data_IF_664101108343
#
_entry.id   IF_664101108343
#
_cell.length_a   1.000
_cell.length_b   1.000
_cell.length_c   1.000
_cell.angle_alpha   90.00
_cell.angle_beta   90.00
_cell.angle_gamma   90.00
#
_symmetry.space_group_name_H-M   'P 1'
#
loop_
_entity.id
_entity.type
_entity.pdbx_description
1 polymer ?
#
# COMPACT_ATOMS: atom_id res chain seq x y z
N UNK A 1 13.73 14.22 32.97
CA UNK A 1 12.90 14.40 31.42
C UNK A 1 12.53 13.71 30.85
N UNK A 2 11.01 14.22 31.10
CA UNK A 2 9.81 13.62 30.87
C UNK A 2 9.30 14.27 29.59
N UNK A 3 9.37 12.90 28.19
CA UNK A 3 8.81 13.46 26.81
C UNK A 3 7.27 13.22 26.82
N UNK A 4 6.61 14.23 27.31
CA UNK A 4 4.90 14.71 26.92
C UNK A 4 4.90 15.11 25.91
N UNK A 5 4.59 14.06 24.75
CA UNK A 5 3.94 14.55 23.08
C UNK A 5 2.60 14.86 23.14
N UNK A 6 2.04 15.74 23.59
CA UNK A 6 0.64 16.39 23.10
C UNK A 6 0.51 16.25 21.93
N UNK A 7 -0.57 15.21 21.52
CA UNK A 7 -1.08 14.95 20.31
C UNK A 7 -1.96 16.22 20.13
N UNK A 8 -1.85 16.99 19.44
CA UNK A 8 -2.73 17.94 19.13
C UNK A 8 -3.82 17.04 18.46
N UNK A 9 -4.71 16.85 18.88
CA UNK A 9 -6.06 16.19 18.67
C UNK A 9 -7.04 17.09 17.53
N UNK A 10 -6.77 16.74 16.32
CA UNK A 10 -7.66 16.97 15.18
C UNK A 10 -8.86 15.52 15.54
N UNK A 11 -9.96 16.39 16.31
CA UNK A 11 -11.21 15.79 16.56
C UNK A 11 -12.04 15.40 15.50
N UNK A 12 -11.64 14.05 15.07
CA UNK A 12 -12.65 13.54 14.47
C UNK A 12 -13.84 13.53 15.28
N UNK A 13 -15.24 14.23 14.38
CA UNK A 13 -16.37 14.68 15.20
C UNK A 13 -17.00 13.31 15.86
N UNK A 14 -16.88 13.20 17.40
CA UNK A 14 -17.35 11.73 18.09
C UNK A 14 -18.26 11.35 17.88
N UNK A 15 -18.97 11.34 17.00
CA UNK A 15 -20.58 10.88 16.25
C UNK A 15 -19.87 10.45 14.88
N UNK A 16 -19.02 8.78 14.65
CA UNK A 16 -19.30 8.27 13.27
C UNK A 16 -21.02 8.08 13.24
N UNK A 17 -21.70 8.49 12.38
CA UNK A 17 -22.86 8.02 12.36
C UNK A 17 -22.91 6.40 11.64
N UNK A 18 -23.79 6.03 12.60
CA UNK A 18 -24.76 4.81 11.40
C UNK A 18 -23.76 3.47 11.08
N UNK A 19 -22.53 3.34 11.59
CA UNK A 19 -22.02 1.82 10.80
C UNK A 19 -23.58 1.08 11.02
N UNK A 20 -24.33 0.93 12.19
CA UNK A 20 -25.42 0.27 11.41
C UNK A 20 -26.51 0.28 10.13
N UNK A 21 -26.22 1.73 9.76
CA UNK A 21 -27.27 1.90 8.10
C UNK A 21 -26.52 1.20 7.32
N UNK A 22 -25.45 1.98 7.34
CA UNK A 22 -23.95 1.70 6.23
C UNK A 22 -24.07 0.16 6.33
N UNK A 23 -24.15 -0.56 6.95
CA UNK A 23 -24.54 -2.15 7.23
C UNK A 23 -25.86 -2.31 6.14
N UNK A 24 -26.50 -1.83 6.32
CA UNK A 24 -27.98 -2.30 5.91
C UNK A 24 -28.21 -2.38 4.82
N UNK A 25 -27.41 -0.97 4.00
CA UNK A 25 -27.37 -0.69 3.05
C UNK A 25 -26.65 -2.07 1.90
N UNK A 26 -25.94 -1.95 2.64
CA UNK A 26 -24.68 -2.60 1.64
C UNK A 26 -25.50 -3.88 1.43
N UNK A 27 -25.90 -4.96 3.03
CA UNK A 27 -26.72 -5.85 2.95
C UNK A 27 -27.63 -6.23 1.67
N UNK A 28 -28.20 -4.86 1.84
CA UNK A 28 -29.51 -4.88 0.46
C UNK A 28 -28.93 -4.94 -0.67
N UNK A 29 -27.74 -4.32 -1.03
CA UNK A 29 -27.05 -4.21 -2.39
C UNK A 29 -27.23 -5.66 -2.77
N UNK A 30 -25.98 -6.34 -1.27
CA UNK A 30 -25.67 -7.86 -1.80
C UNK A 30 -27.05 -8.61 -1.98
N UNK A 31 -27.95 -8.70 -1.92
CA UNK A 31 -29.39 -9.46 -1.50
C UNK A 31 -30.02 -9.31 -2.74
N UNK A 32 -29.83 -8.12 -3.79
CA UNK A 32 -30.77 -7.76 -4.63
C UNK A 32 -30.58 -8.45 -5.69
N UNK A 33 -31.02 -9.09 -6.69
CA UNK A 33 -30.88 -9.88 -7.95
C UNK A 33 -30.73 -9.16 -8.89
N UNK A 34 -31.09 -7.89 -9.13
CA UNK A 34 -30.80 -6.51 -10.06
C UNK A 34 -29.36 -6.11 -9.41
N UNK A 35 -28.35 -6.21 -8.85
CA UNK A 35 -27.22 -5.72 -8.28
C UNK A 35 -26.17 -6.52 -9.19
N UNK A 36 -25.59 -5.51 -9.84
CA UNK A 36 -24.34 -5.77 -10.81
C UNK A 36 -23.20 -6.77 -10.09
N UNK A 37 -22.25 -7.27 -10.23
CA UNK A 37 -21.01 -7.74 -9.49
C UNK A 37 -20.14 -7.24 -9.34
N UNK A 38 -20.34 -5.72 -10.25
CA UNK A 38 -19.10 -4.51 -9.64
C UNK A 38 -19.86 -3.97 -8.48
N UNK A 39 -21.46 -3.64 -8.58
CA UNK A 39 -22.11 -3.40 -6.77
C UNK A 39 -21.98 -4.04 -5.67
N UNK A 40 -21.94 -5.66 -6.27
CA UNK A 40 -21.89 -6.49 -5.05
C UNK A 40 -20.47 -6.54 -4.26
N UNK A 41 -19.62 -6.94 -5.18
CA UNK A 41 -18.21 -6.50 -4.52
C UNK A 41 -17.46 -5.51 -4.20
N UNK A 42 -17.90 -4.27 -4.55
CA UNK A 42 -18.07 -2.67 -3.61
C UNK A 42 -19.00 -2.44 -2.38
N UNK A 43 -19.92 -3.70 -2.63
CA UNK A 43 -20.81 -3.75 -1.30
C UNK A 43 -19.94 -4.40 0.06
N UNK A 44 -19.40 -5.71 -0.55
CA UNK A 44 -18.56 -6.61 0.08
C UNK A 44 -17.26 -6.13 0.57
N UNK A 45 -16.43 -4.88 0.14
CA UNK A 45 -15.48 -3.95 0.00
C UNK A 45 -15.71 -3.22 1.50
N UNK A 46 -17.12 -2.72 1.12
CA UNK A 46 -17.38 -1.74 2.26
C UNK A 46 -18.02 -1.95 3.34
N UNK A 47 -18.45 -3.62 3.66
CA UNK A 47 -18.38 -4.65 4.81
C UNK A 47 -17.34 -4.51 5.25
N UNK A 48 -16.53 -5.01 4.94
CA UNK A 48 -15.31 -5.40 5.49
C UNK A 48 -14.36 -3.87 6.18
N UNK A 49 -14.83 -3.11 5.45
CA UNK A 49 -14.31 -1.83 6.57
C UNK A 49 -15.50 -1.58 7.48
N UNK A 50 -16.70 -1.76 7.10
CA UNK A 50 -17.79 -1.19 8.53
C UNK A 50 -17.27 -2.59 9.75
N UNK A 51 -16.56 -3.91 9.23
CA UNK A 51 -16.51 -4.16 10.63
C UNK A 51 -15.03 -4.11 11.91
N UNK A 52 -14.55 -2.53 11.62
CA UNK A 52 -13.64 -2.20 12.49
C UNK A 52 -12.35 -2.24 12.28
N UNK A 53 -12.23 -3.51 11.57
CA UNK A 53 -10.67 -4.17 11.41
C UNK A 53 -10.14 -2.98 11.12
N UNK A 54 -9.78 -2.17 10.54
CA UNK A 54 -8.84 -0.88 10.06
C UNK A 54 -8.68 0.48 10.80
N UNK A 55 -9.92 0.67 11.61
CA UNK A 55 -9.47 1.47 12.73
C UNK A 55 -8.73 1.24 14.14
N UNK A 56 -7.73 0.51 14.01
CA UNK A 56 -6.82 0.73 14.65
C UNK A 56 -6.80 1.63 16.20
N UNK A 57 -7.80 2.80 15.63
CA UNK A 57 -6.99 4.16 16.54
C UNK A 57 -7.56 4.13 18.39
N UNK A 58 -8.17 2.96 18.98
CA UNK A 58 -8.16 3.41 19.96
C UNK A 58 -8.33 2.10 20.94
N UNK A 59 -7.45 1.03 20.92
CA UNK A 59 -7.37 -0.01 21.93
C UNK A 59 -8.17 -1.05 21.88
N UNK A 60 -9.46 -1.21 20.89
CA UNK A 60 -10.26 -2.10 20.94
C UNK A 60 -10.04 -3.07 20.65
N UNK A 61 -10.14 -4.05 21.16
CA UNK A 61 -9.25 -5.89 21.23
C UNK A 61 -10.66 -6.08 19.99
N UNK A 62 -9.76 -6.43 18.28
CA UNK A 62 -10.55 -6.86 17.09
C UNK A 62 -11.28 -8.54 18.07
N UNK A 63 -12.62 -8.20 17.70
CA UNK A 63 -13.82 -9.42 18.10
C UNK A 63 -13.62 -10.25 16.69
N UNK A 64 -12.90 -11.94 17.17
CA UNK A 64 -13.30 -12.71 16.07
C UNK A 64 -14.53 -12.66 15.48
N UNK A 65 -15.25 -13.15 15.91
CA UNK A 65 -16.44 -12.08 14.80
C UNK A 65 -16.56 -12.10 13.94
N UNK A 66 -15.79 -10.51 13.92
CA UNK A 66 -15.79 -9.60 13.14
C UNK A 66 -14.76 -9.78 12.19
N UNK A 67 -13.51 -10.43 12.38
CA UNK A 67 -12.59 -11.41 11.54
C UNK A 67 -13.26 -12.29 10.32
N UNK A 68 -14.44 -13.15 11.03
CA UNK A 68 -15.00 -14.13 10.62
C UNK A 68 -16.20 -13.39 9.22
N UNK A 69 -16.76 -12.74 10.00
CA UNK A 69 -17.48 -11.39 9.10
C UNK A 69 -16.69 -11.20 8.01
N UNK A 70 -15.64 -10.55 7.95
CA UNK A 70 -15.01 -9.67 7.24
C UNK A 70 -14.31 -11.03 5.96
N UNK A 71 -13.85 -11.85 6.52
CA UNK A 71 -13.07 -12.89 5.74
C UNK A 71 -14.35 -13.91 5.36
N UNK A 72 -15.40 -13.43 5.44
CA UNK A 72 -16.30 -14.43 4.26
C UNK A 72 -16.65 -13.11 3.68
N UNK A 73 -16.71 -11.92 3.80
CA UNK A 73 -17.18 -10.94 2.66
C UNK A 73 -15.80 -10.66 1.68
N UNK A 74 -14.66 -10.81 2.14
CA UNK A 74 -13.20 -10.77 1.71
C UNK A 74 -12.82 -11.93 0.12
N UNK A 75 -13.56 -13.38 1.02
CA UNK A 75 -13.82 -14.63 0.32
C UNK A 75 -14.88 -14.36 -1.20
N UNK A 76 -15.80 -14.23 -0.75
CA UNK A 76 -16.46 -13.96 -1.57
C UNK A 76 -16.10 -12.71 -2.69
N UNK A 77 -15.85 -11.68 -2.05
CA UNK A 77 -15.04 -10.42 -3.44
C UNK A 77 -14.51 -11.00 -3.90
N UNK A 78 -13.26 -12.04 -3.59
CA UNK A 78 -12.08 -12.72 -3.93
C UNK A 78 -12.38 -13.52 -5.00
N UNK A 79 -13.49 -14.09 -4.88
CA UNK A 79 -14.14 -15.01 -5.70
C UNK A 79 -14.63 -14.46 -7.29
N UNK A 80 -15.78 -13.10 -6.93
CA UNK A 80 -16.07 -12.76 -7.84
C UNK A 80 -15.17 -11.75 -8.72
N UNK A 81 -13.69 -12.10 -8.72
CA UNK A 81 -12.26 -11.29 -9.40
C UNK A 81 -11.64 -10.02 -8.67
N UNK A 82 -12.22 -9.92 -7.74
CA UNK A 82 -11.98 -8.71 -7.02
C UNK A 82 -11.30 -9.01 -5.65
N UNK A 83 -10.27 -9.61 -5.65
CA UNK A 83 -8.97 -9.99 -4.94
C UNK A 83 -8.04 -9.11 -4.57
N UNK A 84 -7.58 -8.21 -5.46
CA UNK A 84 -7.24 -6.96 -5.62
C UNK A 84 -7.35 -6.03 -5.07
N UNK A 85 -8.76 -5.84 -4.39
CA UNK A 85 -9.17 -4.55 -3.84
C UNK A 85 -8.72 -4.22 -2.36
N UNK A 86 -8.04 -2.99 -1.94
CA UNK A 86 -7.72 -2.69 -0.99
C UNK A 86 -8.09 -2.91 0.24
N UNK A 87 -9.45 -3.30 0.43
CA UNK A 87 -10.32 -3.89 1.59
C UNK A 87 -9.68 -4.93 1.94
N UNK A 88 -9.63 -6.21 0.74
CA UNK A 88 -9.39 -7.62 0.67
C UNK A 88 -7.59 -7.53 0.76
N UNK A 89 -7.06 -6.89 0.41
CA UNK A 89 -5.59 -7.44 0.53
C UNK A 89 -5.20 -6.18 2.46
N UNK A 90 -5.76 -5.60 2.60
CA UNK A 90 -5.45 -5.51 3.53
C UNK A 90 -6.16 -5.65 5.12
N UNK A 91 -7.14 -6.79 4.63
CA UNK A 91 -8.04 -7.79 5.93
C UNK A 91 -6.73 -8.85 5.74
N UNK A 92 -6.27 -9.72 4.26
CA UNK A 92 -5.25 -10.28 4.43
C UNK A 92 -3.98 -9.94 5.26
N UNK A 93 -3.43 -8.70 5.42
CA UNK A 93 -2.40 -8.44 6.06
C UNK A 93 -2.79 -8.25 7.72
N UNK A 94 -4.00 -8.11 7.91
CA UNK A 94 -4.73 -7.79 9.80
C UNK A 94 -4.51 -9.49 9.77
N UNK A 95 -4.56 -10.38 9.04
CA UNK A 95 -5.27 -11.44 9.49
C UNK A 95 -3.66 -12.61 9.31
N UNK A 96 -2.64 -12.49 8.26
CA UNK A 96 -1.75 -13.28 8.02
C UNK A 96 -0.65 -13.90 8.81
N UNK A 97 -1.02 -13.30 10.57
CA UNK A 97 -0.63 -13.75 11.57
C UNK A 97 -1.26 -15.10 12.34
N UNK A 98 -2.51 -14.99 12.00
CA UNK A 98 -3.61 -15.99 12.19
C UNK A 98 -3.70 -17.12 11.31
N UNK A 99 -3.06 -16.96 9.95
CA UNK A 99 -2.85 -18.13 9.00
C UNK A 99 -2.16 -18.76 9.26
N UNK A 100 -1.03 -18.95 9.86
CA UNK A 100 0.03 -20.04 10.42
C UNK A 100 -0.05 -20.75 11.73
N UNK A 101 -0.47 -20.16 12.67
CA UNK A 101 -1.04 -20.41 14.16
C UNK A 101 -2.18 -21.28 14.15
N UNK A 102 -2.34 -21.53 15.79
CA UNK A 102 -3.58 -22.69 16.04
C UNK A 102 -4.72 -22.51 14.95
N UNK A 103 -5.06 -21.12 14.76
CA UNK A 103 -6.48 -20.92 14.23
C UNK A 103 -5.93 -21.08 12.52
N UNK A 104 -5.24 -22.12 11.96
CA UNK A 104 -5.00 -22.33 10.65
C UNK A 104 -6.43 -22.87 10.11
N UNK A 105 -7.16 -23.42 10.85
CA UNK A 105 -8.34 -24.14 10.60
C UNK A 105 -9.58 -23.56 10.41
N UNK A 106 -9.60 -22.34 11.17
CA UNK A 106 -10.30 -21.02 11.41
C UNK A 106 -10.21 -20.06 9.88
N UNK A 107 -9.19 -19.98 9.52
CA UNK A 107 -9.20 -18.81 8.67
C UNK A 107 -8.50 -19.80 7.25
N UNK A 108 -7.99 -20.55 7.47
CA UNK A 108 -7.63 -21.13 5.87
C UNK A 108 -8.89 -21.87 5.39
N UNK A 109 -10.02 -22.02 5.56
CA UNK A 109 -10.83 -22.37 4.70
C UNK A 109 -11.51 -20.45 3.76
N UNK A 110 -10.90 -19.68 3.33
CA UNK A 110 -11.56 -19.06 2.71
C UNK A 110 -10.11 -18.71 1.48
N UNK A 111 -10.01 -20.01 0.47
CA UNK A 111 -9.43 -20.14 -0.28
C UNK A 111 -8.83 -19.07 -1.58
N UNK A 112 -9.68 -18.38 -1.94
CA UNK A 112 -9.90 -17.21 -3.06
C UNK A 112 -9.42 -16.17 -2.32
N UNK A 113 -9.71 -15.83 -1.33
CA UNK A 113 -9.07 -14.60 -0.31
C UNK A 113 -7.65 -14.82 -0.35
N UNK A 114 -6.94 -16.27 0.00
CA UNK A 114 -5.42 -16.61 0.66
C UNK A 114 -4.59 -16.16 -0.96
N UNK A 115 -5.54 -16.70 -1.70
CA UNK A 115 -4.78 -17.17 -2.96
C UNK A 115 -4.66 -15.38 -3.71
N UNK A 116 -5.36 -14.62 -3.46
CA UNK A 116 -5.20 -12.95 -3.55
C UNK A 116 -4.37 -12.81 -3.01
N UNK A 117 -4.39 -12.51 -1.69
CA UNK A 117 -3.22 -12.06 -1.14
C UNK A 117 -1.64 -12.47 -1.08
N UNK A 118 -1.87 -13.99 -1.61
CA UNK A 118 -0.45 -14.65 -2.15
C UNK A 118 0.10 -13.99 -3.33
N UNK A 119 -0.88 -13.67 -4.41
CA UNK A 119 -0.37 -13.28 -5.37
C UNK A 119 0.07 -11.66 -5.05
N UNK A 120 -0.99 -10.75 -4.56
CA UNK A 120 -0.15 -9.19 -3.69
C UNK A 120 1.10 -9.30 -3.67
N UNK A 121 0.91 -10.67 -2.05
CA UNK A 121 2.16 -10.32 -1.77
C UNK A 121 4.06 -10.72 -2.51
N UNK A 122 3.72 -11.73 -3.60
CA UNK A 122 4.39 -12.08 -4.76
C UNK A 122 4.84 -10.88 -5.39
N UNK A 123 3.51 -10.10 -5.84
CA UNK A 123 3.75 -8.81 -6.95
C UNK A 123 4.59 -7.62 -5.84
N UNK A 124 4.02 -7.23 -4.51
CA UNK A 124 5.03 -6.78 -3.86
C UNK A 124 6.70 -6.97 -3.54
N UNK A 125 6.70 -8.14 -3.17
CA UNK A 125 8.18 -8.89 -3.15
C UNK A 125 9.14 -8.40 -4.21
N UNK A 126 8.25 -8.94 -5.90
CA UNK A 126 9.07 -8.49 -6.84
C UNK A 126 9.37 -6.91 -7.03
N UNK A 127 8.44 -5.98 -6.74
CA UNK A 127 8.84 -4.91 -7.00
C UNK A 127 9.82 -4.43 -5.84
N UNK A 128 10.18 -5.34 -4.50
CA UNK A 128 11.26 -5.12 -3.71
C UNK A 128 12.38 -5.43 -4.20
N UNK A 129 12.30 -6.77 -4.73
CA UNK A 129 13.75 -7.01 -5.37
C UNK A 129 14.28 -6.35 -6.66
N UNK A 130 13.34 -5.98 -7.61
CA UNK A 130 13.54 -4.90 -8.57
C UNK A 130 14.41 -3.69 -7.87
N UNK A 131 13.72 -3.04 -6.91
CA UNK A 131 14.36 -2.22 -6.25
C UNK A 131 15.46 -2.22 -5.80
N UNK A 132 15.92 -3.39 -5.03
CA UNK A 132 16.90 -3.57 -4.35
C UNK A 132 18.03 -4.33 -5.40
N UNK A 133 17.71 -4.65 -6.48
CA UNK A 133 18.38 -4.82 -7.66
C UNK A 133 19.29 -3.67 -7.97
N UNK A 134 18.39 -2.83 -8.25
CA UNK A 134 18.79 -1.44 -8.97
C UNK A 134 19.74 -0.66 -7.50
N UNK A 135 19.38 -0.86 -5.97
CA UNK A 135 20.26 -0.18 -5.47
C UNK A 135 21.55 -0.65 -5.58
N UNK A 136 21.37 -2.75 -5.46
CA UNK A 136 22.74 -3.22 -5.79
C UNK A 136 23.65 -2.94 -6.52
N UNK A 137 23.01 -2.63 -7.79
CA UNK A 137 24.07 -1.76 -9.08
C UNK A 137 24.33 -0.44 -8.98
N UNK A 138 23.82 0.78 -8.58
CA UNK A 138 24.22 1.55 -8.01
C UNK A 138 23.80 2.52 -6.66
N UNK A 139 24.80 1.74 -5.38
CA UNK A 139 24.76 2.24 -4.56
C UNK A 139 24.94 3.84 -3.74
N UNK A 140 25.56 4.42 -4.71
CA UNK A 140 25.48 5.62 -4.32
C UNK A 140 24.40 6.44 -5.09
N UNK A 141 23.53 6.29 -5.71
CA UNK A 141 22.61 6.98 -6.01
C UNK A 141 21.68 6.82 -4.62
N UNK A 142 21.97 5.92 -3.67
CA UNK A 142 20.92 5.88 -2.69
C UNK A 142 20.75 5.99 -1.56
N UNK A 143 22.33 6.08 -1.51
CA UNK A 143 23.69 6.31 0.08
C UNK A 143 24.03 7.87 -0.10
N UNK A 144 23.86 8.88 1.18
CA UNK A 144 24.73 9.88 1.28
C UNK A 144 26.25 9.68 0.99
N UNK A 145 26.87 10.03 -0.15
CA UNK A 145 28.94 9.79 -0.23
C UNK A 145 29.63 9.99 0.68
N UNK A 146 28.92 11.47 1.42
CA UNK A 146 29.48 11.98 2.35
C UNK A 146 29.85 10.79 4.07
N UNK A 147 31.62 10.73 4.28
CA UNK A 147 31.87 9.79 5.25
C UNK A 147 31.02 9.98 6.51
N UNK A 148 30.58 8.70 7.34
CA UNK A 148 30.10 8.70 8.26
C UNK A 148 28.22 8.98 8.44
N UNK A 149 27.88 9.30 7.27
CA UNK A 149 26.51 9.80 7.12
C UNK A 149 25.54 8.62 6.90
N UNK A 150 24.38 8.46 8.04
CA UNK A 150 24.03 6.84 7.71
C UNK A 150 22.90 7.27 7.15
N UNK A 151 22.25 8.40 6.36
CA UNK A 151 21.67 8.90 5.43
C UNK A 151 21.21 8.03 4.11
N UNK A 152 20.33 7.22 4.21
CA UNK A 152 19.64 6.73 2.88
C UNK A 152 18.36 7.02 1.99
N UNK A 153 18.19 7.06 0.68
CA UNK A 153 17.32 7.63 0.34
C UNK A 153 16.51 6.19 -0.26
N UNK A 154 14.96 6.32 -0.05
CA UNK A 154 14.31 5.24 -0.99
C UNK A 154 14.11 5.28 -2.49
N UNK A 155 14.39 6.61 -2.49
CA UNK A 155 14.44 7.36 -4.18
C UNK A 155 15.79 8.29 -4.53
N UNK A 156 16.54 7.68 -5.45
CA UNK A 156 17.55 8.59 -6.34
C UNK A 156 17.62 9.59 -6.05
N UNK A 157 16.36 10.12 -6.51
CA UNK A 157 15.67 11.58 -6.61
C UNK A 157 15.74 12.45 -5.21
N UNK A 158 15.93 11.85 -4.12
CA UNK A 158 15.51 12.52 -2.75
C UNK A 158 17.43 12.89 -2.24
N UNK A 159 18.20 13.11 -3.11
CA UNK A 159 20.00 13.28 -2.81
C UNK A 159 20.21 13.80 -4.01
N UNK A 160 20.70 15.11 -3.17
CA UNK A 160 21.54 15.88 -4.01
C UNK A 160 22.24 15.20 -5.04
N UNK A 161 22.76 15.52 -6.17
CA UNK A 161 24.02 15.21 -7.20
C UNK A 161 25.13 16.27 -7.01
N UNK A 162 26.28 15.43 -7.03
CA UNK A 162 27.31 16.88 -6.82
C UNK A 162 27.28 17.31 -8.13
N UNK A 163 27.13 18.68 -8.30
CA UNK A 163 27.48 19.72 -9.00
C UNK A 163 28.51 20.09 -9.97
N UNK A 164 29.40 19.10 -10.01
CA UNK A 164 30.58 18.82 -10.45
C UNK A 164 30.59 18.62 -11.88
N UNK A 165 31.32 18.40 -13.07
CA UNK A 165 31.38 17.84 -14.48
C UNK A 165 31.87 16.41 -14.43
N UNK A 166 31.42 15.70 -13.01
CA UNK A 166 31.98 13.97 -13.00
C UNK A 166 31.05 13.43 -14.11
N UNK A 167 30.35 12.33 -14.37
CA UNK A 167 29.64 11.64 -14.53
C UNK A 167 28.80 10.99 -14.01
N UNK A 168 27.75 10.48 -14.68
CA UNK A 168 26.66 10.29 -13.87
C UNK A 168 26.49 9.38 -12.90
N UNK A 169 27.54 8.41 -13.74
CA UNK A 169 27.22 6.78 -13.41
C UNK A 169 28.42 6.78 -11.78
N UNK A 170 28.87 7.76 -11.96
CA UNK A 170 30.23 8.03 -10.87
C UNK A 170 29.65 9.38 -9.60
N UNK A 171 28.53 9.51 -10.31
CA UNK A 171 28.14 11.10 -9.58
C UNK A 171 27.43 10.64 -8.03
N UNK A 172 28.24 11.06 -6.88
CA UNK A 172 28.13 11.23 -5.85
C UNK A 172 26.99 11.81 -5.98
N UNK A 173 26.16 11.59 -4.30
CA UNK A 173 25.07 12.15 -4.18
C UNK A 173 24.83 12.67 -2.65
N UNK A 174 24.22 13.24 -2.34
CA UNK A 174 24.78 13.97 -0.53
C UNK A 174 22.79 14.52 -0.63
N UNK A 175 22.86 13.95 1.53
CA UNK A 175 21.78 14.73 2.02
C UNK A 175 21.46 16.12 1.85
N UNK A 176 22.67 16.75 1.77
CA UNK A 176 22.39 18.25 2.61
C UNK A 176 24.02 19.54 1.73
N UNK A 177 23.64 20.32 1.44
CA UNK A 177 25.44 20.79 0.55
C UNK A 177 26.45 20.44 1.70
N UNK A 178 26.32 20.87 3.18
CA UNK A 178 26.97 20.58 4.13
C UNK A 178 27.94 19.18 3.79
N UNK A 179 27.44 18.24 4.52
CA UNK A 179 27.47 16.87 3.39
C UNK A 179 28.70 16.66 2.36
N UNK A 180 28.35 17.63 1.51
CA UNK A 180 28.94 17.62 0.37
C UNK A 180 30.13 18.92 0.18
N UNK A 181 30.39 19.58 1.02
CA UNK A 181 31.22 20.37 1.24
C UNK A 181 32.28 19.54 2.13
N UNK A 182 31.64 18.90 3.11
CA UNK A 182 32.56 18.15 3.95
C UNK A 182 33.36 16.88 2.80
N UNK A 183 32.38 16.22 2.20
CA UNK A 183 33.55 15.38 1.16
C UNK A 183 33.94 15.73 0.27
N UNK A 184 33.72 17.37 -0.23
CA UNK A 184 34.23 17.74 -1.12
C UNK A 184 36.28 18.00 -1.22
N UNK A 185 36.88 17.66 -0.47
CA UNK A 185 38.29 17.50 -0.38
C UNK A 185 38.79 16.21 -1.12
N UNK A 186 38.06 15.43 -0.37
CA UNK A 186 38.15 13.89 -1.31
C UNK A 186 37.93 13.69 -2.19
N UNK A 187 36.45 14.36 -2.61
CA UNK A 187 35.67 14.03 -4.37
C UNK A 187 36.61 14.96 -4.94
N UNK A 188 37.27 15.65 -4.75
CA UNK A 188 37.47 16.74 -5.78
C UNK A 188 38.62 16.41 -6.60
N UNK A 189 39.71 15.27 -6.24
CA UNK A 189 40.35 14.53 -6.81
C UNK A 189 39.75 13.67 -8.15
N UNK A 190 38.69 12.83 -7.88
CA UNK A 190 38.03 12.03 -9.08
C UNK A 190 36.94 13.12 -9.39
N UNK A 191 36.39 14.21 -8.84
CA UNK A 191 35.49 15.11 -9.97
C UNK A 191 35.73 15.85 -10.76
N UNK A 192 36.48 14.84 -11.89
CA UNK A 192 36.95 15.37 -13.36
C UNK A 192 35.99 14.84 -14.26
N UNK A 193 35.74 15.76 -15.70
CA UNK A 193 35.12 14.83 -17.33
C UNK A 193 35.72 14.19 -17.70
N UNK A 194 35.03 13.01 -17.56
CA UNK A 194 36.34 11.98 -19.01
C UNK A 194 37.04 11.36 -17.86
N UNK A 195 37.14 10.94 -16.84
CA UNK A 195 37.98 9.77 -16.24
C UNK A 195 36.73 8.67 -16.08
N UNK A 196 37.10 7.60 -17.03
CA UNK A 196 36.42 6.58 -17.07
C UNK A 196 36.52 6.16 -15.70
N UNK A 197 35.03 5.41 -15.51
CA UNK A 197 35.07 5.03 -14.50
C UNK A 197 36.61 3.40 -14.04
N UNK A 198 37.06 4.07 -12.89
CA UNK A 198 37.91 2.38 -12.64
C UNK A 198 36.91 1.34 -12.75
N UNK A 199 37.68 0.40 -13.43
CA UNK A 199 37.11 -0.38 -13.88
C UNK A 199 36.95 -1.01 -12.46
N UNK A 200 35.90 -1.15 -11.81
CA UNK A 200 35.71 -2.30 -10.64
C UNK A 200 35.76 -3.70 -11.54
N UNK A 201 36.58 -4.35 -11.76
CA UNK A 201 36.97 -5.81 -11.98
C UNK A 201 36.01 -6.42 -11.28
N UNK A 202 35.27 -6.01 -10.13
CA UNK A 202 34.13 -7.35 -9.40
C UNK A 202 33.12 -7.24 -10.58
N UNK A 203 33.38 -8.89 -10.93
CA UNK A 203 32.39 -9.04 -11.75
C UNK A 203 31.30 -9.15 -10.94
N UNK A 204 30.18 -8.48 -11.63
CA UNK A 204 29.01 -8.55 -11.56
C UNK A 204 28.29 -10.00 -11.23
N UNK A 205 28.52 -10.11 -9.82
CA UNK A 205 27.69 -12.35 -9.33
C UNK A 205 27.01 -12.43 -11.08
N UNK A 206 27.40 -13.62 -11.84
CA UNK A 206 26.61 -13.48 -12.91
C UNK A 206 25.41 -13.96 -12.29
N UNK A 207 24.36 -13.27 -13.08
CA UNK A 207 22.83 -13.37 -12.47
C UNK A 207 22.75 -15.27 -13.38
N UNK A 208 22.82 -15.74 -12.47
CA UNK A 208 22.30 -16.96 -12.73
C UNK A 208 21.13 -17.11 -13.05
N UNK A 209 20.34 -17.40 -14.42
CA UNK A 209 19.06 -17.51 -14.94
C UNK A 209 18.25 -17.84 -13.50
N UNK A 210 17.37 -16.89 -12.65
CA UNK A 210 16.22 -17.52 -12.05
C UNK A 210 15.60 -18.44 -12.85
N UNK A 211 15.44 -19.49 -12.61
CA UNK A 211 15.02 -20.45 -13.18
C UNK A 211 13.16 -20.48 -12.80
N UNK A 212 11.89 -20.17 -13.48
CA UNK A 212 10.58 -19.92 -13.12
C UNK A 212 10.08 -20.95 -12.84
N UNK A 213 10.80 -22.25 -12.25
CA UNK A 213 10.48 -23.23 -11.79
C UNK A 213 9.83 -23.04 -10.12
N UNK A 214 8.69 -22.34 -10.20
CA UNK A 214 7.47 -21.75 -9.14
C UNK A 214 7.49 -23.20 -8.17
N UNK A 215 8.29 -24.34 -7.55
CA UNK A 215 7.61 -25.14 -6.37
C UNK A 215 6.79 -24.22 -5.10
N UNK A 216 5.58 -24.34 -5.30
CA UNK A 216 5.28 -23.70 -3.98
C UNK A 216 5.85 -24.39 -2.98
N UNK A 217 7.05 -24.37 -2.36
CA UNK A 217 7.61 -24.22 -1.74
C UNK A 217 6.78 -23.53 0.10
N UNK A 218 6.63 -23.63 0.82
CA UNK A 218 6.15 -23.34 2.43
C UNK A 218 7.41 -22.41 2.38
N UNK A 219 6.89 -20.92 2.16
CA UNK A 219 8.10 -19.60 2.20
C UNK A 219 7.68 -18.78 3.38
N UNK A 220 8.15 -19.34 4.25
CA UNK A 220 7.93 -18.51 5.98
C UNK A 220 8.38 -17.51 5.51
N UNK A 221 7.22 -16.42 5.06
CA UNK A 221 7.43 -14.34 5.27
C UNK A 221 8.06 -14.04 6.51
N UNK A 222 9.07 -13.34 6.27
CA UNK A 222 9.05 -12.55 6.95
C UNK A 222 7.70 -11.62 7.71
N UNK A 223 8.28 -11.00 9.14
CA UNK A 223 7.03 -10.65 9.59
C UNK A 223 7.07 -9.13 9.17
N UNK A 224 7.97 -8.67 8.80
CA UNK A 224 8.14 -7.07 8.73
C UNK A 224 7.11 -7.04 7.14
N UNK A 225 6.16 -6.74 7.47
CA UNK A 225 5.38 -5.93 6.19
C UNK A 225 5.44 -4.64 5.87
N UNK A 226 6.15 -4.15 6.31
CA UNK A 226 6.23 -1.94 6.68
C UNK A 226 5.97 -1.76 5.32
N UNK A 227 4.76 -1.48 4.84
CA UNK A 227 5.05 -0.41 3.52
C UNK A 227 5.46 0.46 3.66
N UNK A 228 6.70 1.16 2.65
CA UNK A 228 6.70 2.40 2.17
C UNK A 228 5.20 3.20 1.71
N UNK A 229 5.03 4.57 2.53
CA UNK A 229 3.81 5.23 2.57
C UNK A 229 3.63 5.40 1.10
N UNK A 230 2.39 5.63 0.58
CA UNK A 230 2.05 5.38 -0.61
C UNK A 230 1.72 6.87 -1.00
N UNK A 231 2.72 7.80 -1.06
CA UNK A 231 2.40 8.76 -2.24
C UNK A 231 1.87 8.72 -3.11
N UNK A 232 0.13 8.94 -2.83
CA UNK A 232 -0.92 9.96 -3.66
C UNK A 232 -2.19 9.78 -2.81
N UNK A 233 -2.25 10.40 -2.23
CA UNK A 233 -3.48 10.48 -2.22
C UNK A 233 -4.90 10.73 -3.15
N UNK A 234 -6.27 10.40 -3.17
CA UNK A 234 -7.43 10.53 -4.47
C UNK A 234 -7.16 12.59 -4.09
N UNK A 235 -6.88 12.79 -5.32
CA UNK A 235 -7.82 14.70 -5.42
C UNK A 235 -8.84 14.59 -5.36
N UNK A 236 -9.84 15.15 -4.59
CA UNK A 236 -10.88 15.38 -4.21
C UNK A 236 -11.29 16.81 -4.89
N UNK A 237 -12.54 16.80 -6.31
CA UNK A 237 -12.30 18.29 -6.84
C UNK A 237 -13.55 18.77 -6.62
N UNK A 238 -13.51 19.88 -5.84
CA UNK A 238 -15.45 19.91 -5.47
C UNK A 238 -15.39 20.69 -6.79
N UNK A 239 -16.19 20.63 -7.66
CA UNK A 239 -17.20 21.39 -8.54
C UNK A 239 -18.44 22.59 -7.61
N UNK A 240 -18.25 23.48 -8.29
CA UNK A 240 -18.96 24.77 -7.82
C UNK A 240 -20.57 24.31 -7.72
N UNK A 241 -21.09 22.87 -8.33
CA UNK A 241 -22.66 22.70 -8.28
C UNK A 241 -22.54 21.50 -7.38
N UNK A 242 -21.88 21.23 -6.41
CA UNK A 242 -22.23 20.02 -5.76
C UNK A 242 -22.43 19.08 -6.66
N UNK A 243 -21.73 18.98 -7.65
CA UNK A 243 -21.57 17.85 -8.10
C UNK A 243 -20.02 16.99 -7.70
N UNK A 244 -19.65 15.61 -7.47
CA UNK A 244 -18.52 15.27 -7.16
C UNK A 244 -18.02 14.33 -8.52
N UNK A 245 -17.06 14.15 -8.78
CA UNK A 245 -16.24 13.54 -9.80
C UNK A 245 -15.26 12.87 -8.56
N UNK A 246 -15.14 11.79 -8.62
CA UNK A 246 -13.74 10.89 -7.97
C UNK A 246 -13.04 10.61 -9.29
N UNK A 247 -11.84 10.58 -9.44
CA UNK A 247 -11.14 10.17 -10.48
C UNK A 247 -10.05 8.52 -9.98
N UNK A 248 -10.84 7.21 -10.50
CA UNK A 248 -10.22 6.16 -9.98
C UNK A 248 -9.14 5.63 -11.13
N UNK A 249 -8.09 5.79 -10.94
CA UNK A 249 -7.56 4.41 -12.13
C UNK A 249 -7.58 5.17 -13.53
N UNK A 250 -7.72 6.29 -13.30
CA UNK A 250 -8.00 7.16 -14.84
C UNK A 250 -9.66 6.88 -15.33
N UNK A 251 -10.57 6.73 -14.45
CA UNK A 251 -11.96 6.20 -14.62
C UNK A 251 -12.46 7.14 -13.55
N UNK A 252 -13.37 8.32 -14.56
CA UNK A 252 -14.44 9.54 -13.80
C UNK A 252 -15.62 8.90 -13.67
N UNK A 253 -15.96 8.80 -12.07
CA UNK A 253 -17.10 8.35 -12.01
C UNK A 253 -18.14 9.78 -11.10
N UNK A 254 -18.95 10.06 -12.10
CA UNK A 254 -19.96 10.98 -11.97
C UNK A 254 -21.03 10.54 -10.86
N UNK A 255 -21.34 11.24 -9.72
CA UNK A 255 -22.67 10.74 -9.26
C UNK A 255 -23.46 12.21 -8.42
N UNK A 256 -24.67 12.32 -9.79
CA UNK A 256 -25.41 13.37 -9.25
C UNK A 256 -26.20 12.81 -7.97
N UNK A 257 -26.46 14.08 -7.13
CA UNK A 257 -27.58 13.98 -6.05
C UNK A 257 -28.84 14.03 -6.43
N UNK A 258 -29.61 13.86 -7.34
CA UNK A 258 -30.79 13.91 -8.00
C UNK A 258 -31.17 12.10 -7.74
N UNK A 259 -30.16 10.94 -8.09
CA UNK A 259 -30.66 10.06 -8.05
C UNK A 259 -30.79 9.12 -6.64
N UNK A 260 -30.73 9.75 -5.35
CA UNK A 260 -30.93 9.57 -4.08
C UNK A 260 -32.27 9.99 -3.56
N UNK A 261 -33.53 10.66 -4.42
CA UNK A 261 -34.39 10.52 -3.86
C UNK A 261 -35.77 10.12 -5.04
N UNK A 262 -35.30 8.90 -5.73
CA UNK A 262 -36.50 8.63 -6.74
C UNK A 262 -37.08 7.43 -6.03
N UNK A 263 -36.49 6.34 -4.56
CA UNK A 263 -37.13 5.13 -4.23
C UNK A 263 -37.74 5.67 -3.06
N UNK A 264 -39.15 5.74 -2.78
CA UNK A 264 -39.84 5.87 -1.97
C UNK A 264 -41.14 6.36 -2.03
N UNK A 265 -42.28 5.61 -2.61
CA UNK A 265 -43.69 5.20 -3.11
C UNK A 265 -43.99 3.87 -2.67
N UNK A 266 -44.09 3.98 -1.22
CA UNK A 266 -45.21 2.79 -0.67
C UNK A 266 -46.02 2.86 -0.89
N UNK A 267 -47.36 3.10 -2.04
CA UNK A 267 -49.07 3.31 -1.76
C UNK A 267 -49.46 2.10 -0.46
N UNK A 268 -50.39 3.16 0.54
CA UNK A 268 -50.78 2.01 1.64
C UNK A 268 -52.17 1.96 0.80
N UNK A 269 -52.65 0.69 0.81
CA UNK A 269 -54.02 0.20 0.47
C UNK A 269 -54.75 -0.20 1.95
N UNK A 270 -55.98 0.78 2.30
CA UNK A 270 -56.71 -0.02 3.27
C UNK A 270 -57.96 -1.06 2.83
#
# INVERSE_FOLDING_TARGET
MDFSVAAAGVGLPASTPCIPIAERYWTKIVKSPSSTTNNIATAHAHLIWCTGLFFGAEGRSIRLSDCMRAGTHAELAAKMGFGTAPAVIMLGRTLHRFRHGEDKKTFGKWTHFWAAVDVRAAEVQAELDKEDAKRFVRPSRYKCSAPGCPVQASKGSMLRACAGKCEDAYKLRYCTKECQVADGKTHKRMCKPGLEAPQSEAPLPSRSPMNPSFTVGRFEMSPDWSLPTQSKNPTFKTARNGEYSVEIGGINVHTSPSQLSAQGVLSADK
#
